data_IF_106239907716
#
_entry.id   IF_106239907716
#
_cell.length_a   1.000
_cell.length_b   1.000
_cell.length_c   1.000
_cell.angle_alpha   90.00
_cell.angle_beta   90.00
_cell.angle_gamma   90.00
#
_symmetry.space_group_name_H-M   'P 1'
#
loop_
_entity.id
_entity.type
_entity.pdbx_description
1 polymer ?
#
# COMPACT_ATOMS: atom_id res chain seq x y z
N UNK A 1 -6.72 9.37 -20.14
CA UNK A 1 -5.99 10.47 -19.15
C UNK A 1 -5.22 9.73 -18.77
N UNK A 2 -3.69 10.31 -18.42
CA UNK A 2 -2.61 9.81 -18.08
C UNK A 2 -3.06 9.38 -16.31
N UNK A 3 -2.40 8.37 -16.33
CA UNK A 3 -2.19 7.73 -14.59
C UNK A 3 -1.66 9.27 -13.94
N UNK A 4 -2.08 9.76 -12.59
CA UNK A 4 -1.97 10.58 -11.80
C UNK A 4 -0.36 9.84 -11.34
N UNK A 5 0.64 10.81 -10.90
CA UNK A 5 1.78 10.52 -9.94
C UNK A 5 2.53 11.94 -9.34
N UNK A 6 3.57 11.53 -8.69
CA UNK A 6 4.01 12.61 -7.51
C UNK A 6 5.72 11.75 -7.97
N UNK A 7 6.18 12.74 -8.36
CA UNK A 7 7.46 12.38 -8.40
C UNK A 7 8.44 13.19 -7.07
N UNK A 8 9.18 12.06 -6.23
CA UNK A 8 10.20 12.84 -5.49
C UNK A 8 11.13 12.83 -5.40
N UNK A 9 11.59 13.15 -6.84
CA UNK A 9 13.10 13.42 -7.08
C UNK A 9 13.70 12.13 -7.08
N UNK A 10 15.50 12.53 -7.02
CA UNK A 10 16.45 11.38 -6.96
C UNK A 10 17.33 11.32 -8.50
N UNK A 11 18.30 10.87 -7.91
CA UNK A 11 19.05 9.95 -9.51
C UNK A 11 19.54 8.63 -9.69
N UNK A 12 19.53 7.95 -10.29
CA UNK A 12 19.94 6.49 -10.42
C UNK A 12 18.58 5.63 -11.61
N UNK A 13 18.22 4.50 -11.18
CA UNK A 13 17.87 4.13 -11.47
C UNK A 13 16.23 4.27 -10.99
N UNK A 14 14.92 3.71 -11.85
CA UNK A 14 13.66 4.26 -11.55
C UNK A 14 13.30 2.96 -10.60
N UNK A 15 12.60 3.91 -9.53
CA UNK A 15 11.73 3.07 -8.27
C UNK A 15 10.23 3.50 -8.05
N UNK A 16 9.45 2.69 -8.56
CA UNK A 16 8.20 3.11 -8.27
C UNK A 16 7.07 2.95 -7.01
N UNK A 17 7.01 3.83 -6.49
CA UNK A 17 6.13 3.37 -4.89
C UNK A 17 4.77 2.93 -5.25
N UNK A 18 4.04 2.64 -4.61
CA UNK A 18 2.36 2.12 -4.47
C UNK A 18 1.85 1.80 -2.68
N UNK A 19 0.99 3.12 -3.04
CA UNK A 19 0.21 3.71 -1.90
C UNK A 19 -0.77 2.61 -0.82
N UNK A 20 -1.03 2.34 0.62
CA UNK A 20 -1.97 1.90 1.04
C UNK A 20 -3.43 2.54 0.78
N UNK A 21 -4.62 2.02 1.06
CA UNK A 21 -5.87 2.18 1.06
C UNK A 21 -5.86 3.42 2.13
N UNK A 22 -6.53 4.47 1.78
CA UNK A 22 -6.32 5.77 2.80
C UNK A 22 -5.18 6.80 2.98
N UNK A 23 -4.03 6.41 2.32
CA UNK A 23 -2.83 6.92 2.42
C UNK A 23 -1.97 7.18 1.39
N UNK A 24 -3.16 8.30 0.99
CA UNK A 24 -1.92 9.26 -0.04
C UNK A 24 -0.07 9.50 -0.41
N UNK A 25 0.76 9.02 -1.06
CA UNK A 25 1.67 9.05 -1.28
C UNK A 25 2.88 9.94 -0.38
N UNK A 26 2.05 11.39 -0.09
CA UNK A 26 2.81 12.08 0.76
C UNK A 26 2.87 12.14 2.16
N UNK A 27 1.72 10.99 2.28
CA UNK A 27 2.35 10.19 4.10
C UNK A 27 3.42 9.61 3.59
N UNK A 28 3.76 9.03 3.22
CA UNK A 28 5.04 8.36 2.91
C UNK A 28 6.42 9.01 2.59
N UNK A 29 6.58 10.56 2.72
CA UNK A 29 7.92 11.51 2.49
C UNK A 29 8.68 10.84 3.17
N UNK A 30 8.87 11.08 4.27
CA UNK A 30 9.78 10.46 5.27
C UNK A 30 11.06 8.80 4.87
N UNK A 31 9.84 8.37 4.16
CA UNK A 31 10.60 6.84 3.53
C UNK A 31 11.00 7.09 2.20
N UNK A 32 10.27 7.69 1.60
CA UNK A 32 10.25 7.90 -0.12
C UNK A 32 11.51 9.02 -0.40
N UNK A 33 11.67 10.07 0.32
CA UNK A 33 12.99 10.85 0.30
C UNK A 33 14.40 10.09 0.89
N UNK A 34 14.44 9.30 1.55
CA UNK A 34 15.42 8.55 2.04
C UNK A 34 16.11 7.48 0.47
N UNK A 35 14.75 6.86 -0.02
CA UNK A 35 14.90 6.47 -0.90
C UNK A 35 15.24 7.20 -2.68
N UNK A 36 15.04 8.22 -2.96
CA UNK A 36 15.26 9.42 -3.58
C UNK A 36 16.84 9.71 -3.69
N UNK A 37 17.45 9.06 -2.17
CA UNK A 37 18.78 9.27 -2.34
C UNK A 37 20.28 9.13 -3.69
N UNK A 38 19.03 7.00 -3.47
CA UNK A 38 20.11 6.23 -4.73
C UNK A 38 18.99 5.99 -5.75
N UNK A 39 17.47 6.43 -5.87
CA UNK A 39 16.48 5.83 -6.73
C UNK A 39 16.12 6.91 -7.24
N UNK A 40 15.51 7.33 -8.91
CA UNK A 40 14.47 8.06 -8.94
C UNK A 40 13.14 7.74 -8.46
N UNK A 41 12.86 8.69 -7.29
CA UNK A 41 11.44 7.92 -7.16
C UNK A 41 10.31 8.63 -7.28
N UNK A 42 9.16 7.61 -7.70
CA UNK A 42 7.87 8.30 -8.12
C UNK A 42 6.96 7.10 -7.52
N UNK A 43 5.62 8.06 -7.22
CA UNK A 43 4.72 7.56 -6.17
C UNK A 43 3.72 7.65 -7.13
N UNK A 44 3.35 6.60 -7.37
CA UNK A 44 1.62 6.20 -8.13
C UNK A 44 0.64 7.03 -7.15
N UNK A 45 -0.15 7.83 -7.80
CA UNK A 45 -1.35 8.25 -6.86
C UNK A 45 -2.80 7.28 -7.70
N UNK A 46 -2.92 6.06 -7.02
CA UNK A 46 -3.74 4.99 -7.20
C UNK A 46 -5.62 5.98 -7.20
N UNK A 47 -5.97 4.83 -7.90
CA UNK A 47 -7.68 5.19 -9.06
C UNK A 47 -8.69 6.19 -7.76
N UNK A 48 -8.70 5.92 -6.21
CA UNK A 48 -9.68 6.97 -5.24
C UNK A 48 -8.86 7.87 -5.01
N UNK A 49 -7.68 8.56 -5.59
CA UNK A 49 -7.89 9.98 -5.25
C UNK A 49 -8.16 10.62 -6.82
N UNK A 50 -8.39 10.09 -7.94
CA UNK A 50 -8.44 10.35 -9.11
C UNK A 50 -9.44 11.69 -8.87
N UNK A 51 -9.58 12.58 -9.51
CA UNK A 51 -11.00 13.43 -10.35
C UNK A 51 -11.59 12.68 -11.02
N UNK A 52 -12.88 12.25 -10.48
CA UNK A 52 -14.11 12.15 -11.22
C UNK A 52 -14.32 10.32 -11.25
N UNK A 53 -13.18 9.83 -10.29
CA UNK A 53 -13.16 8.38 -9.75
C UNK A 53 -14.58 7.87 -9.52
N UNK A 54 -14.93 6.84 -9.30
CA UNK A 54 -16.43 6.60 -8.02
C UNK A 54 -16.18 4.85 -7.84
N UNK A 55 -16.42 4.93 -6.86
CA UNK A 55 -16.23 3.57 -5.64
C UNK A 55 -17.09 2.53 -6.50
N UNK A 56 -17.83 2.45 -7.43
CA UNK A 56 -18.11 1.59 -8.06
C UNK A 56 -18.01 1.09 -9.30
N UNK A 57 -17.03 1.83 -10.00
CA UNK A 57 -16.19 1.22 -11.32
C UNK A 57 -15.49 0.10 -11.05
N UNK A 58 -15.04 -0.22 -9.45
CA UNK A 58 -14.34 -1.12 -8.67
C UNK A 58 -15.21 -2.50 -8.09
N UNK A 59 -14.96 -3.87 -8.48
CA UNK A 59 -15.26 -5.11 -7.90
C UNK A 59 -14.73 -5.91 -6.56
N UNK A 60 -13.24 -5.57 -7.57
CA UNK A 60 -12.30 -6.38 -6.63
C UNK A 60 -10.95 -5.00 -7.12
N UNK A 61 -9.83 -5.75 -6.75
CA UNK A 61 -8.93 -4.60 -7.21
C UNK A 61 -7.95 -5.13 -8.28
N UNK A 62 -8.21 -6.15 -9.23
CA UNK A 62 -7.76 -5.90 -10.42
C UNK A 62 -8.02 -4.57 -11.40
N UNK A 63 -8.63 -3.87 -11.54
CA UNK A 63 -8.88 -2.63 -12.25
C UNK A 63 -7.71 -1.51 -11.58
N UNK A 64 -7.09 -1.91 -10.43
CA UNK A 64 -5.81 -0.70 -9.81
C UNK A 64 -4.81 -1.53 -10.27
N UNK A 65 -4.59 -2.99 -10.61
CA UNK A 65 -3.43 -3.57 -11.05
C UNK A 65 -2.85 -3.39 -12.60
N UNK A 66 -4.56 -3.06 -13.39
CA UNK A 66 -4.89 -2.12 -14.55
C UNK A 66 -4.40 -0.89 -15.13
N UNK A 67 -4.69 -0.27 -14.15
CA UNK A 67 -4.57 1.19 -13.85
C UNK A 67 -2.73 1.40 -13.76
N UNK A 68 -2.22 0.35 -12.93
CA UNK A 68 -0.68 -0.06 -12.63
C UNK A 68 0.05 -0.40 -13.56
N UNK A 69 -0.84 -0.95 -14.61
CA UNK A 69 0.36 -1.69 -15.83
C UNK A 69 0.47 -0.51 -16.77
N UNK A 70 -0.70 0.07 -17.04
CA UNK A 70 -0.99 1.01 -18.30
C UNK A 70 -0.16 2.27 -17.43
N UNK A 71 0.05 2.57 -16.21
CA UNK A 71 1.05 4.05 -16.31
C UNK A 71 2.50 3.17 -16.72
N UNK A 72 2.75 2.28 -16.20
CA UNK A 72 4.16 1.43 -17.33
C UNK A 72 3.95 1.86 -18.19
N UNK A 73 3.16 1.33 -19.10
CA UNK A 73 3.12 1.81 -20.62
C UNK A 73 3.10 2.82 -21.16
N UNK A 74 2.44 3.78 -20.03
CA UNK A 74 2.63 5.63 -20.86
C UNK A 74 4.33 6.22 -20.29
N UNK A 75 5.05 5.08 -19.33
CA UNK A 75 6.57 5.90 -19.15
C UNK A 75 7.48 4.93 -20.02
N UNK A 76 6.84 3.77 -20.78
CA UNK A 76 7.75 3.09 -21.44
C UNK A 76 9.03 2.46 -20.94
N UNK A 77 9.53 2.57 -19.29
CA UNK A 77 10.09 1.65 -18.42
C UNK A 77 10.52 -0.29 -18.89
N UNK A 78 11.42 -0.14 -19.38
CA UNK A 78 11.28 -1.50 -19.54
C UNK A 78 11.69 -2.05 -18.53
N UNK A 79 12.18 -2.05 -17.36
CA UNK A 79 12.51 -3.07 -16.11
C UNK A 79 12.64 -2.02 -14.81
N UNK A 80 12.06 -2.01 -13.71
CA UNK A 80 12.04 -1.08 -12.75
C UNK A 80 11.86 -1.67 -11.37
N UNK A 81 12.36 -0.93 -10.18
CA UNK A 81 12.09 -1.53 -8.91
C UNK A 81 11.38 -0.61 -8.23
N UNK A 82 10.17 -1.74 -7.40
CA UNK A 82 8.72 -1.34 -7.18
C UNK A 82 8.46 -1.62 -5.95
N UNK A 83 7.99 -0.96 -4.91
CA UNK A 83 7.76 -1.24 -3.52
C UNK A 83 6.48 -0.54 -3.40
N UNK A 84 5.30 -1.55 -3.05
CA UNK A 84 3.78 -1.51 -2.65
C UNK A 84 3.79 -1.76 -1.14
N UNK A 85 3.03 -0.86 -0.23
CA UNK A 85 2.44 -1.09 0.99
C UNK A 85 0.89 -1.66 0.50
N UNK A 86 0.70 -2.54 1.73
CA UNK A 86 -0.77 -2.80 1.85
C UNK A 86 -1.59 -3.41 0.57
N UNK A 87 -2.45 -2.42 0.37
CA UNK A 87 -3.25 -2.53 -0.99
C UNK A 87 -2.12 -2.40 -2.17
N UNK A 88 -1.43 -1.66 -1.97
CA UNK A 88 -0.19 -1.21 -3.47
C UNK A 88 0.36 -2.31 -3.30
N UNK A 89 0.86 -3.33 -1.91
CA UNK A 89 1.76 -4.19 -2.54
C UNK A 89 1.25 -5.78 -3.19
N UNK A 90 -0.44 -5.71 -3.01
CA UNK A 90 -1.24 -6.44 -3.72
C UNK A 90 -1.27 -6.11 -5.26
N UNK A 91 -1.69 -4.88 -5.57
CA UNK A 91 -1.60 -4.61 -6.79
C UNK A 91 -0.29 -4.98 -7.87
N UNK A 92 0.84 -4.64 -6.92
CA UNK A 92 2.25 -4.79 -7.27
C UNK A 92 2.55 -6.41 -7.47
N UNK A 93 2.23 -7.12 -6.63
CA UNK A 93 2.12 -8.36 -6.82
C UNK A 93 1.67 -9.02 -7.96
N UNK A 94 0.33 -8.91 -7.79
CA UNK A 94 -0.31 -8.85 -9.28
C UNK A 94 0.20 -8.45 -10.28
N UNK A 95 0.49 -7.54 -10.74
CA UNK A 95 1.08 -6.71 -11.91
C UNK A 95 2.50 -7.45 -11.71
N UNK A 96 3.20 -8.08 -10.83
CA UNK A 96 4.77 -8.71 -11.15
C UNK A 96 4.42 -10.43 -11.42
N UNK A 97 2.85 -10.68 -11.22
CA UNK A 97 2.66 -12.37 -11.98
C UNK A 97 2.10 -12.12 -12.92
N UNK A 98 1.48 -10.99 -13.98
CA UNK A 98 1.33 -10.63 -14.91
C UNK A 98 2.29 -10.45 -16.34
N UNK A 99 3.09 -9.82 -15.55
CA UNK A 99 3.90 -9.04 -16.64
C UNK A 99 5.63 -8.99 -15.94
N UNK A 100 5.97 -10.13 -15.47
CA UNK A 100 7.72 -10.05 -14.33
C UNK A 100 8.65 -10.01 -15.37
N UNK A 101 8.58 -9.45 -16.58
CA UNK A 101 9.86 -8.65 -17.19
C UNK A 101 9.95 -7.12 -17.15
N UNK A 102 8.76 -6.64 -16.76
CA UNK A 102 8.36 -5.03 -15.49
C UNK A 102 9.42 -4.88 -14.66
N UNK A 103 9.92 -5.91 -13.84
CA UNK A 103 10.23 -5.71 -13.20
C UNK A 103 11.95 -6.20 -12.13
N UNK A 104 12.81 -5.39 -12.11
CA UNK A 104 14.10 -6.27 -11.65
C UNK A 104 13.49 -6.62 -10.44
N UNK A 105 13.29 -6.39 -9.70
CA UNK A 105 13.16 -6.64 -7.89
C UNK A 105 11.98 -6.00 -7.51
N UNK A 106 11.01 -6.66 -6.52
CA UNK A 106 10.17 -5.94 -5.70
C UNK A 106 9.62 -6.12 -4.14
N UNK A 107 9.07 -5.13 -3.81
CA UNK A 107 9.44 -5.01 -2.31
C UNK A 107 8.00 -4.92 -2.02
N UNK A 108 7.09 -5.63 -1.18
CA UNK A 108 6.44 -5.47 -0.45
C UNK A 108 5.98 -5.36 0.89
N UNK A 109 5.79 -4.29 1.63
CA UNK A 109 5.73 -3.74 2.45
C UNK A 109 4.02 -4.19 2.97
N UNK A 110 4.04 -4.92 3.85
CA UNK A 110 2.77 -5.54 4.64
C UNK A 110 1.58 -6.01 3.86
N UNK A 111 1.87 -6.65 2.92
CA UNK A 111 0.82 -6.33 1.60
C UNK A 111 -0.34 -7.27 2.54
N UNK A 112 -1.57 -6.86 1.89
CA UNK A 112 -3.02 -7.59 2.04
C UNK A 112 -3.09 -8.87 1.73
N UNK A 113 -2.46 -10.03 2.16
CA UNK A 113 -2.84 -11.45 1.25
C UNK A 113 -2.82 -12.38 2.47
N UNK A 114 -4.40 -12.58 2.91
CA UNK A 114 -4.30 -13.63 3.79
C UNK A 114 -4.17 -15.04 3.21
N UNK A 115 -4.30 -16.17 4.03
CA UNK A 115 -3.92 -17.89 3.49
C UNK A 115 -5.22 -17.98 2.89
N UNK A 116 -5.44 -19.19 2.04
CA UNK A 116 -6.21 -19.28 1.34
C UNK A 116 -7.98 -19.71 2.13
N UNK A 117 -7.44 -20.41 3.67
CA UNK A 117 -8.73 -20.64 3.73
C UNK A 117 -9.73 -19.68 4.16
N UNK A 118 -9.03 -18.46 4.78
CA UNK A 118 -9.25 -17.09 5.41
C UNK A 118 -9.84 -16.52 3.95
N UNK A 119 -9.08 -16.46 2.66
CA UNK A 119 -10.03 -15.59 1.67
C UNK A 119 -10.98 -16.91 1.55
N UNK A 120 -11.02 -18.26 1.39
CA UNK A 120 -12.66 -18.73 0.77
C UNK A 120 -13.73 -18.47 1.90
N UNK A 121 -13.29 -18.36 3.31
CA UNK A 121 -14.41 -18.00 4.12
C UNK A 121 -14.70 -16.55 4.35
N UNK A 122 -14.08 -15.54 3.78
CA UNK A 122 -14.05 -14.39 3.29
C UNK A 122 -15.32 -14.18 2.30
N UNK A 123 -14.44 -14.62 1.10
CA UNK A 123 -15.55 -15.16 0.04
C UNK A 123 -16.88 -15.87 -0.09
N UNK A 124 -17.16 -16.52 1.13
CA UNK A 124 -18.60 -16.65 1.47
C UNK A 124 -18.91 -16.00 2.59
N UNK A 125 -18.39 -15.03 3.09
CA UNK A 125 -19.61 -14.24 3.66
C UNK A 125 -19.36 -13.21 2.78
N UNK A 126 -18.77 -12.85 1.96
CA UNK A 126 -19.30 -11.71 0.73
C UNK A 126 -20.57 -12.13 -0.33
N UNK A 127 -20.19 -13.18 -0.69
CA UNK A 127 -21.65 -13.94 -1.33
C UNK A 127 -22.96 -14.28 -0.68
N UNK A 128 -23.00 -14.23 0.84
CA UNK A 128 -23.96 -14.30 1.84
C UNK A 128 -24.30 -12.73 2.06
N UNK A 129 -23.81 -11.70 0.91
CA UNK A 129 -23.81 -10.01 1.66
C UNK A 129 -23.25 -9.63 3.12
N UNK A 130 -23.14 -10.66 3.88
CA UNK A 130 -22.87 -10.17 5.14
C UNK A 130 -21.41 -8.97 5.77
N UNK A 131 -20.67 -9.28 4.33
CA UNK A 131 -19.22 -8.50 4.86
C UNK A 131 -19.37 -7.10 5.30
N UNK A 132 -20.38 -6.19 4.34
CA UNK A 132 -20.87 -4.92 5.11
C UNK A 132 -20.92 -5.00 6.27
N UNK A 133 -21.61 -5.60 7.17
CA UNK A 133 -21.88 -5.75 8.19
C UNK A 133 -21.00 -5.96 9.35
N UNK A 134 -20.21 -7.23 8.98
CA UNK A 134 -19.03 -7.69 10.26
C UNK A 134 -17.47 -7.18 9.52
N UNK A 135 -17.32 -6.54 8.50
CA UNK A 135 -16.10 -6.04 8.27
C UNK A 135 -15.12 -4.61 9.30
N UNK A 136 -14.86 -4.91 9.80
CA UNK A 136 -14.32 -4.34 11.34
C UNK A 136 -13.84 -2.99 11.00
N UNK A 137 -13.48 -2.51 9.94
CA UNK A 137 -12.58 -1.21 9.26
C UNK A 137 -14.03 -0.25 8.43
N UNK A 138 -14.98 -0.91 8.16
CA UNK A 138 -15.79 -0.15 7.18
C UNK A 138 -16.80 0.56 8.55
N UNK A 139 -16.74 1.00 9.47
CA UNK A 139 -17.64 0.69 11.04
C UNK A 139 -16.78 2.37 11.09
N UNK A 140 -15.15 2.28 11.35
CA UNK A 140 -14.59 3.41 11.57
C UNK A 140 -14.15 4.14 10.58
N UNK A 141 -14.05 3.74 9.31
CA UNK A 141 -14.08 4.80 8.21
C UNK A 141 -15.46 5.45 7.60
N UNK A 142 -16.51 5.48 8.29
CA UNK A 142 -17.96 5.48 8.21
C UNK A 142 -18.03 6.66 9.10
N UNK A 143 -17.23 6.47 10.49
CA UNK A 143 -17.55 7.19 11.48
C UNK A 143 -16.56 8.20 11.67
N UNK A 144 -15.13 8.12 11.05
CA UNK A 144 -14.06 9.44 11.08
C UNK A 144 -14.81 10.30 10.79
N UNK A 145 -14.24 11.42 11.68
CA UNK A 145 -14.13 12.91 11.39
C UNK A 145 -13.21 13.18 9.77
N UNK A 146 -13.65 14.37 9.00
CA UNK A 146 -13.21 14.68 7.99
C UNK A 146 -12.57 16.09 7.65
N UNK A 147 -13.24 16.75 8.79
CA UNK A 147 -13.23 18.05 8.43
C UNK A 147 -12.59 18.63 9.58
N UNK A 148 -11.40 19.66 9.60
CA UNK A 148 -10.81 19.96 10.36
C UNK A 148 -10.15 21.58 10.37
N UNK A 149 -10.48 22.63 11.32
CA UNK A 149 -9.90 23.76 11.72
C UNK A 149 -8.46 23.60 10.92
N UNK A 150 -7.40 23.22 11.63
CA UNK A 150 -6.20 23.56 11.95
C UNK A 150 -5.42 21.79 11.36
N UNK A 151 -4.21 21.68 10.48
CA UNK A 151 -3.51 20.59 11.19
C UNK A 151 -3.16 20.20 12.69
N UNK A 152 -2.48 21.36 13.39
CA UNK A 152 -2.10 21.09 14.66
C UNK A 152 -3.23 20.39 15.54
N UNK A 153 -4.65 20.57 15.34
CA UNK A 153 -5.57 19.77 15.58
C UNK A 153 -5.79 18.08 15.38
N UNK A 154 -5.71 18.01 13.59
CA UNK A 154 -5.62 16.95 13.12
C UNK A 154 -4.27 16.14 13.89
N UNK A 155 -3.34 16.45 13.98
CA UNK A 155 -2.06 16.01 14.28
C UNK A 155 -2.60 15.88 16.31
N UNK A 156 -2.97 16.42 17.32
CA UNK A 156 -2.79 15.42 18.13
C UNK A 156 -4.18 14.63 18.52
N UNK A 157 -5.33 15.45 17.92
CA UNK A 157 -6.23 13.92 17.65
C UNK A 157 -5.83 12.55 17.13
N UNK A 158 -4.24 12.44 16.23
CA UNK A 158 -4.29 11.14 15.73
C UNK A 158 -2.46 10.61 16.86
N UNK A 159 -1.90 12.00 17.24
CA UNK A 159 -0.94 11.52 18.61
C UNK A 159 -1.27 10.31 19.71
N UNK A 160 -2.68 10.60 20.11
CA UNK A 160 -3.48 9.93 21.04
C UNK A 160 -3.84 8.75 20.71
N UNK A 161 -3.98 8.12 19.49
CA UNK A 161 -4.39 7.11 19.29
C UNK A 161 -3.31 5.81 19.19
N UNK A 162 -3.74 4.97 19.80
CA UNK A 162 -2.70 3.59 19.98
C UNK A 162 -2.36 3.16 18.55
N UNK A 163 -2.71 3.28 17.52
CA UNK A 163 -2.44 2.79 15.84
C UNK A 163 -0.89 3.71 15.75
N UNK A 164 -0.70 4.97 16.45
CA UNK A 164 0.42 5.72 15.93
C UNK A 164 1.43 5.29 17.05
N UNK A 165 1.64 4.70 17.92
CA UNK A 165 2.50 4.95 18.95
C UNK A 165 3.67 4.55 18.40
N UNK A 166 4.19 4.05 17.57
CA UNK A 166 5.26 3.73 16.67
C UNK A 166 6.11 4.32 16.01
N UNK A 167 4.98 5.53 15.77
CA UNK A 167 5.47 6.76 14.59
C UNK A 167 6.15 8.13 15.54
N UNK A 168 7.67 8.54 15.29
CA UNK A 168 7.64 10.06 15.89
C UNK A 168 7.20 10.66 15.16
N UNK A 169 7.62 11.70 15.89
CA UNK A 169 6.45 13.14 15.66
C UNK A 169 6.84 13.64 14.14
N UNK A 170 7.67 13.47 13.43
CA UNK A 170 8.39 13.73 11.95
C UNK A 170 7.16 13.18 10.98
N UNK A 171 7.05 11.63 10.88
CA UNK A 171 6.14 10.68 10.42
C UNK A 171 4.97 11.03 10.75
N UNK A 172 4.36 11.59 11.86
CA UNK A 172 3.19 11.51 11.98
C UNK A 172 2.84 12.72 11.63
N UNK A 173 3.75 13.75 11.89
CA UNK A 173 3.19 15.39 10.98
C UNK A 173 3.10 14.97 9.23
N UNK A 174 4.35 14.27 8.71
CA UNK A 174 4.38 14.32 7.05
C UNK A 174 3.11 13.29 6.77
N UNK A 175 2.57 12.30 7.93
CA UNK A 175 0.99 11.54 7.86
C UNK A 175 0.08 12.56 7.60
N UNK A 176 0.40 13.30 8.98
CA UNK A 176 -1.23 14.68 8.68
C UNK A 176 -1.37 15.56 7.75
N UNK A 177 -0.67 16.04 7.18
CA UNK A 177 -0.06 16.47 5.78
C UNK A 177 -0.36 15.61 4.84
N UNK A 178 0.10 14.86 4.75
CA UNK A 178 -0.11 13.93 3.31
C UNK A 178 -1.66 13.49 3.33
N UNK A 179 -2.56 13.57 4.87
CA UNK A 179 -3.83 13.17 4.44
C UNK A 179 -4.93 13.99 4.50
N UNK A 180 -4.39 15.39 4.19
CA UNK A 180 -5.14 16.65 4.89
C UNK A 180 -5.26 17.18 3.07
N UNK A 181 -6.41 17.70 2.68
CA UNK A 181 -6.30 18.96 1.63
C UNK A 181 -7.05 19.57 2.10
N UNK A 182 -6.69 21.47 1.48
CA UNK A 182 -7.37 22.40 1.86
C UNK A 182 -8.42 22.79 1.36
N UNK A 183 -9.84 23.87 2.05
CA UNK A 183 -10.53 23.35 1.30
C UNK A 183 -10.81 24.78 0.87
N UNK A 184 -11.83 25.12 0.04
CA UNK A 184 -11.87 26.70 -0.41
C UNK A 184 -12.53 27.55 0.72
N UNK A 185 -13.19 26.79 1.33
CA UNK A 185 -14.29 27.38 2.46
C UNK A 185 -13.53 27.67 3.77
N UNK A 186 -12.17 27.39 3.61
CA UNK A 186 -11.12 27.64 4.86
C UNK A 186 -11.00 26.20 5.66
N UNK A 187 -9.98 25.79 6.32
CA UNK A 187 -9.45 24.88 6.75
C UNK A 187 -8.61 23.64 6.19
N UNK A 188 -8.98 22.34 6.83
CA UNK A 188 -8.68 21.34 5.99
C UNK A 188 -9.79 20.38 6.09
N UNK A 189 -9.77 18.94 5.26
CA UNK A 189 -10.71 17.65 4.85
C UNK A 189 -9.81 17.07 4.39
N UNK A 190 -9.96 15.63 5.02
CA UNK A 190 -9.45 14.03 4.20
C UNK A 190 -9.42 13.94 2.46
N UNK A 191 -8.40 14.14 2.02
CA UNK A 191 -8.07 14.16 0.47
C UNK A 191 -8.89 12.82 0.43
N UNK A 192 -9.00 11.71 0.75
CA UNK A 192 -9.43 9.99 0.82
C UNK A 192 -10.56 10.24 1.06
N UNK A 193 -11.82 10.08 0.06
CA UNK A 193 -13.20 9.90 0.22
C UNK A 193 -13.30 8.64 1.56
N UNK A 194 -14.38 8.79 2.23
CA UNK A 194 -15.26 7.81 2.82
C UNK A 194 -15.50 6.60 2.33
N UNK A 195 -15.93 6.45 1.32
CA UNK A 195 -16.95 5.72 0.20
C UNK A 195 -15.97 5.23 -0.34
N UNK A 196 -14.54 5.52 -1.11
CA UNK A 196 -13.97 4.96 -1.15
C UNK A 196 -12.96 3.93 -0.26
N UNK A 197 -12.40 4.54 0.76
CA UNK A 197 -12.12 3.82 1.65
C UNK A 197 -12.77 2.69 2.00
N UNK A 198 -13.96 2.84 1.93
CA UNK A 198 -14.77 1.37 2.32
C UNK A 198 -15.47 0.48 1.41
N UNK A 199 -14.88 0.97 -0.06
CA UNK A 199 -15.38 0.22 -1.22
C UNK A 199 -14.10 -0.44 -1.26
N UNK A 200 -12.60 -0.06 -0.73
CA UNK A 200 -11.45 -0.98 -0.98
C UNK A 200 -11.84 -2.16 0.19
N UNK A 201 -11.81 -1.72 1.20
CA UNK A 201 -12.44 -2.70 2.41
C UNK A 201 -13.39 -3.86 2.08
N UNK A 202 -14.23 -3.55 1.41
CA UNK A 202 -15.35 -4.20 0.85
C UNK A 202 -14.71 -5.43 -0.60
N UNK A 203 -14.11 -4.72 -1.51
CA UNK A 203 -13.69 -5.38 -2.27
C UNK A 203 -12.05 -6.05 -2.18
N UNK A 204 -11.41 -5.96 -1.27
CA UNK A 204 -10.07 -6.23 -0.89
C UNK A 204 -10.42 -8.03 -1.21
N UNK A 205 -9.12 -8.84 -1.58
CA UNK A 205 -9.32 -10.29 -1.38
C UNK A 205 -10.04 -10.87 -2.34
N UNK A 206 -11.08 -10.46 -2.92
CA UNK A 206 -12.13 -11.44 -3.02
C UNK A 206 -11.62 -12.23 -4.32
N UNK A 207 -10.52 -11.85 -4.99
CA UNK A 207 -10.08 -12.73 -6.20
C UNK A 207 -8.59 -13.45 -5.85
N UNK A 208 -8.17 -12.94 -4.54
CA UNK A 208 -6.91 -12.93 -4.18
C UNK A 208 -6.46 -14.65 -4.24
N UNK A 209 -7.20 -15.51 -4.35
CA UNK A 209 -6.64 -17.19 -4.61
C UNK A 209 -5.91 -16.91 -6.28
N UNK A 210 -6.16 -15.65 -7.22
CA UNK A 210 -5.42 -15.97 -8.51
C UNK A 210 -3.39 -16.07 -8.03
N UNK A 211 -3.69 -14.92 -7.08
CA UNK A 211 -1.99 -14.72 -6.16
C UNK A 211 -1.94 -15.83 -5.49
N UNK A 212 -2.51 -16.97 -4.42
CA UNK A 212 -1.81 -17.69 -4.50
C UNK A 212 -1.67 -18.87 -5.39
N UNK A 213 -2.12 -18.84 -6.75
CA UNK A 213 -2.16 -19.81 -7.93
C UNK A 213 -0.77 -19.67 -8.60
N UNK A 214 -0.69 -18.28 -9.03
CA UNK A 214 0.34 -17.98 -9.82
C UNK A 214 1.65 -17.32 -9.03
N UNK A 215 1.69 -17.37 -7.48
CA UNK A 215 3.12 -17.37 -6.84
C UNK A 215 3.91 -18.25 -7.03
N UNK A 216 4.02 -19.49 -7.05
CA UNK A 216 5.06 -20.53 -7.66
C UNK A 216 5.52 -20.45 -8.80
N UNK A 217 5.30 -18.95 -9.89
CA UNK A 217 5.27 -18.84 -10.93
C UNK A 217 5.97 -16.97 -10.97
N UNK A 218 6.32 -16.73 -9.95
CA UNK A 218 6.88 -15.01 -9.68
C UNK A 218 8.01 -15.58 -10.29
N UNK A 219 8.67 -14.49 -10.91
CA UNK A 219 9.84 -14.64 -11.51
C UNK A 219 11.24 -13.51 -10.80
N UNK A 220 10.28 -12.35 -10.52
CA UNK A 220 10.65 -11.11 -10.18
C UNK A 220 11.24 -11.39 -8.51
N UNK A 221 12.66 -11.28 -8.10
CA UNK A 221 13.36 -11.12 -6.76
C UNK A 221 12.07 -10.80 -6.03
N UNK A 222 11.60 -10.98 -4.86
CA UNK A 222 10.50 -10.22 -4.06
C UNK A 222 10.83 -10.39 -2.61
N UNK A 223 10.92 -9.32 -1.90
CA UNK A 223 10.60 -9.40 -0.67
C UNK A 223 9.40 -9.09 0.07
N UNK A 224 9.01 -9.81 0.92
CA UNK A 224 7.82 -9.20 2.07
C UNK A 224 8.93 -8.51 3.07
N UNK A 225 8.60 -7.50 3.68
CA UNK A 225 8.47 -6.71 5.35
C UNK A 225 7.08 -6.92 5.61
N UNK A 226 7.30 -7.40 6.89
CA UNK A 226 6.06 -7.41 8.25
C UNK A 226 6.26 -6.42 9.14
N UNK A 227 5.34 -5.96 9.35
CA UNK A 227 5.31 -5.36 11.01
C UNK A 227 5.06 -6.71 11.93
N UNK A 228 6.08 -7.14 13.23
CA UNK A 228 5.88 -8.01 14.16
C UNK A 228 4.69 -8.31 14.70
N UNK A 229 3.99 -6.76 14.94
CA UNK A 229 2.80 -6.66 15.66
C UNK A 229 1.73 -6.19 14.68
N UNK A 230 1.71 -6.92 13.27
CA UNK A 230 0.42 -7.10 12.11
C UNK A 230 -0.55 -7.91 12.58
N UNK A 231 -1.55 -7.28 12.00
CA UNK A 231 -2.96 -7.61 11.97
C UNK A 231 -2.85 -8.17 10.56
N UNK A 232 -2.23 -7.79 9.61
CA UNK A 232 -2.58 -7.95 7.99
C UNK A 232 -1.88 -9.33 7.59
N UNK A 233 -0.62 -8.65 7.59
CA UNK A 233 0.07 -10.26 6.79
C UNK A 233 0.67 -10.63 8.10
N UNK A 234 -0.04 -12.03 8.38
CA UNK A 234 0.24 -12.88 9.75
C UNK A 234 1.94 -13.82 9.23
N UNK A 235 2.33 -14.20 9.95
CA UNK A 235 3.20 -14.91 10.25
C UNK A 235 3.46 -16.41 9.50
N UNK A 236 2.27 -16.53 9.67
CA UNK A 236 2.02 -18.17 9.25
C UNK A 236 1.50 -17.91 7.63
N UNK A 237 1.17 -16.61 6.98
CA UNK A 237 1.23 -16.14 5.82
C UNK A 237 2.32 -16.57 4.90
N UNK A 238 3.26 -15.59 5.60
CA UNK A 238 4.51 -15.92 5.07
C UNK A 238 5.24 -16.82 5.21
N UNK A 239 5.27 -18.11 5.92
CA UNK A 239 5.23 -19.34 6.31
C UNK A 239 4.56 -20.40 4.87
N UNK A 240 3.44 -19.89 4.38
CA UNK A 240 3.02 -20.33 3.33
C UNK A 240 3.24 -19.96 2.06
N UNK A 241 3.54 -18.66 1.84
CA UNK A 241 4.95 -18.09 0.97
C UNK A 241 5.53 -18.46 1.01
N UNK A 242 6.75 -18.33 1.52
CA UNK A 242 7.67 -19.41 1.66
C UNK A 242 7.97 -20.43 1.06
N UNK A 243 7.09 -21.47 1.44
CA UNK A 243 7.10 -22.90 1.21
C UNK A 243 6.11 -22.80 -0.56
N UNK A 244 5.67 -22.07 -0.98
CA UNK A 244 4.99 -21.65 -2.37
C UNK A 244 6.06 -21.22 -3.53
N UNK A 245 7.10 -20.13 -2.98
CA UNK A 245 7.64 -19.66 -3.61
C UNK A 245 9.16 -19.35 -3.12
N UNK A 246 9.77 -20.35 -2.60
CA UNK A 246 11.03 -20.47 -1.46
C UNK A 246 12.05 -19.49 -1.83
N UNK A 247 12.19 -18.60 -3.07
CA UNK A 247 12.91 -17.40 -3.36
C UNK A 247 11.93 -16.03 -3.05
N UNK A 248 11.04 -16.19 -2.49
CA UNK A 248 10.44 -14.89 -1.65
C UNK A 248 11.04 -15.21 -0.63
N UNK A 249 11.94 -13.71 -0.34
CA UNK A 249 12.84 -13.56 0.83
C UNK A 249 11.21 -13.11 2.02
N UNK A 250 11.15 -13.24 3.54
CA UNK A 250 9.92 -12.73 4.50
C UNK A 250 10.77 -11.82 5.65
N UNK A 251 11.04 -10.84 5.73
CA UNK A 251 11.51 -10.32 6.93
C UNK A 251 10.48 -9.67 7.73
N UNK A 252 10.96 -9.83 9.40
CA UNK A 252 9.34 -9.57 10.34
C UNK A 252 10.50 -8.30 11.34
N UNK A 253 10.11 -6.99 10.69
CA UNK A 253 10.33 -5.48 11.50
C UNK A 253 9.74 -5.43 13.03
N UNK A 254 10.53 -5.56 14.01
CA UNK A 254 10.14 -5.85 15.61
C UNK A 254 9.73 -4.06 15.78
N UNK A 255 8.98 -3.86 16.62
CA UNK A 255 8.39 -2.80 17.25
C UNK A 255 7.64 -1.69 16.26
N UNK A 256 7.03 -3.03 15.29
CA UNK A 256 6.13 -2.11 13.84
C UNK A 256 5.01 -2.75 14.14
N UNK A 257 3.99 -2.03 13.39
CA UNK A 257 2.67 -3.06 12.83
C UNK A 257 2.19 -2.58 11.60
N UNK A 258 1.30 -2.85 11.09
CA UNK A 258 0.68 -2.62 9.03
C UNK A 258 1.43 -1.36 8.86
N UNK A 259 1.63 -0.36 9.52
CA UNK A 259 1.78 0.93 9.27
C UNK A 259 3.36 0.91 9.25
N UNK A 260 4.26 -0.12 9.49
CA UNK A 260 5.58 0.04 9.03
C UNK A 260 6.49 1.04 8.17
N UNK A 261 5.91 1.33 6.91
CA UNK A 261 7.15 2.49 6.49
C UNK A 261 6.80 3.67 7.07
N UNK A 262 5.56 4.09 7.81
CA UNK A 262 5.66 4.97 8.21
C UNK A 262 5.64 5.34 9.30
N UNK A 263 5.86 4.05 10.61
CA UNK A 263 6.34 3.85 11.82
C UNK A 263 8.07 3.92 11.76
N UNK A 264 8.71 3.30 10.94
CA UNK A 264 10.00 2.92 11.01
C UNK A 264 10.96 3.24 9.20
N UNK A 265 10.69 4.59 9.19
CA UNK A 265 11.04 4.83 7.29
C UNK A 265 12.53 4.59 7.37
N UNK A 266 13.78 4.67 8.54
CA UNK A 266 14.63 4.45 8.36
C UNK A 266 15.01 3.65 7.52
N UNK A 267 14.29 2.25 8.82
CA UNK A 267 14.80 0.75 8.95
C UNK A 267 14.38 0.36 7.40
N UNK A 268 13.20 0.51 7.24
CA UNK A 268 12.58 0.24 5.91
C UNK A 268 13.20 0.54 4.25
N UNK A 269 13.40 1.65 4.47
CA UNK A 269 14.38 1.98 3.42
C UNK A 269 15.73 1.47 3.38
N UNK A 270 16.45 1.30 4.52
CA UNK A 270 17.12 0.01 4.88
C UNK A 270 17.59 -1.31 4.17
N UNK A 271 16.10 -1.76 4.31
CA UNK A 271 15.62 -2.81 4.12
C UNK A 271 15.90 -3.19 2.87
N UNK A 272 14.86 -2.04 2.00
CA UNK A 272 14.24 -1.96 0.69
C UNK A 272 16.18 -1.26 0.04
N UNK A 273 16.62 -0.50 0.00
CA UNK A 273 18.54 -0.30 -0.41
C UNK A 273 19.35 -1.94 -0.60
N UNK A 274 19.28 -2.49 0.39
CA UNK A 274 19.89 -3.77 0.66
C UNK A 274 19.06 -4.76 -0.38
N UNK A 275 18.04 -4.89 -0.33
CA UNK A 275 17.35 -6.12 -1.22
C UNK A 275 17.50 -5.01 -2.72
N UNK A 276 17.60 -4.41 -3.06
CA UNK A 276 17.88 -3.81 -4.21
C UNK A 276 19.12 -3.97 -4.79
N UNK A 277 20.20 -3.84 -3.73
CA UNK A 277 21.14 -3.56 -4.36
C UNK A 277 22.15 -5.20 -4.48
N UNK A 278 21.69 -6.10 -3.83
CA UNK A 278 21.44 -7.50 -4.16
C UNK A 278 20.88 -8.29 -5.31
N UNK A 279 19.89 -7.55 -6.43
CA UNK A 279 19.26 -8.23 -7.22
C UNK A 279 19.02 -7.01 -8.72
N UNK A 280 20.59 -6.16 -8.39
CA UNK A 280 20.36 -5.08 -9.48
C UNK A 280 21.30 -5.46 -10.82
#
# INVERSE_FOLDING_TARGET
MAVPRIDFGGKGEELVFLHANGYPPECYRPLLLRLSANYRVTALVQRPLWPGSRPNDIDDWRPLTDDFLRFLDEHQTASLFCVGHSMGGIVLLRAALREPERFKAIVLLDPVLFPPYFIAFWNLMRTLRLGRRFHPLVSGARQRRRQFDDLERLYNGYRRKSVFRYMDDDSLRAYVEGIACQRDSGGYQLCYSADWEIRIYLTGIWRDMDIWRGLPKLKAPALIVRGAETDTFWERTGQLVKRKQPRVQVETLEKSTHLLPLERPGEVSTLIQSFFMENA
#
